data_IF_471546166104
#
_entry.id   IF_471546166104
#
_cell.length_a   1.000
_cell.length_b   1.000
_cell.length_c   1.000
_cell.angle_alpha   90.00
_cell.angle_beta   90.00
_cell.angle_gamma   90.00
#
_symmetry.space_group_name_H-M   'P 1'
#
loop_
_entity.id
_entity.type
_entity.pdbx_description
1 polymer ?
#
# COMPACT_ATOMS: atom_id res chain seq x y z
N UNK A 1 -50.17 51.04 -62.28
CA UNK A 1 -50.71 50.31 -60.99
C UNK A 1 -49.49 49.35 -60.16
N UNK A 2 -48.71 49.66 -59.21
CA UNK A 2 -48.02 48.69 -58.66
C UNK A 2 -48.66 47.31 -57.88
N UNK A 3 -47.96 46.33 -58.41
CA UNK A 3 -48.05 45.13 -57.34
C UNK A 3 -46.70 45.12 -57.07
N UNK A 4 -46.43 44.91 -55.76
CA UNK A 4 -45.31 44.91 -54.83
C UNK A 4 -44.86 42.80 -54.87
N UNK A 5 -44.10 42.93 -55.03
CA UNK A 5 -43.96 41.46 -54.33
C UNK A 5 -43.27 41.07 -52.99
N UNK A 6 -43.78 40.64 -51.85
CA UNK A 6 -43.27 40.25 -50.28
C UNK A 6 -42.75 39.60 -50.60
N UNK A 7 -41.09 39.16 -50.12
CA UNK A 7 -40.83 37.77 -50.27
C UNK A 7 -40.48 37.27 -49.02
N UNK A 8 -41.23 36.69 -48.23
CA UNK A 8 -41.17 35.73 -47.07
C UNK A 8 -39.94 35.52 -46.39
N UNK A 9 -38.82 35.94 -46.14
CA UNK A 9 -37.52 35.20 -45.54
C UNK A 9 -38.16 34.83 -44.44
N UNK A 10 -37.72 33.29 -44.20
CA UNK A 10 -37.74 32.61 -42.99
C UNK A 10 -36.60 32.44 -42.58
N UNK A 11 -36.31 33.16 -41.44
CA UNK A 11 -35.02 33.00 -40.37
C UNK A 11 -35.25 32.03 -39.55
N UNK A 12 -34.29 30.90 -39.70
CA UNK A 12 -34.39 29.59 -38.89
C UNK A 12 -33.57 29.78 -37.56
N UNK A 13 -33.87 30.11 -36.53
CA UNK A 13 -33.26 30.16 -35.61
C UNK A 13 -32.41 28.98 -34.99
N UNK A 14 -30.97 28.70 -35.04
CA UNK A 14 -30.11 27.52 -34.49
C UNK A 14 -30.13 28.00 -33.24
N UNK A 15 -30.87 27.56 -32.47
CA UNK A 15 -30.78 27.43 -30.74
C UNK A 15 -29.05 26.66 -30.58
N UNK A 16 -28.24 27.18 -29.84
CA UNK A 16 -26.90 26.55 -29.46
C UNK A 16 -27.10 25.62 -28.42
N UNK A 17 -27.00 24.06 -29.22
CA UNK A 17 -27.12 23.26 -27.72
C UNK A 17 -25.67 23.17 -27.04
N UNK A 18 -25.64 23.81 -25.77
CA UNK A 18 -24.87 23.88 -25.18
C UNK A 18 -24.19 22.71 -24.41
N UNK A 19 -23.34 21.62 -24.97
CA UNK A 19 -23.03 20.36 -24.65
C UNK A 19 -22.43 20.03 -23.42
N UNK A 20 -23.58 20.12 -22.17
CA UNK A 20 -23.33 19.55 -20.84
C UNK A 20 -22.21 18.42 -20.56
N UNK A 21 -20.90 18.80 -20.68
CA UNK A 21 -19.81 18.04 -20.48
C UNK A 21 -20.09 17.68 -18.88
N UNK A 22 -21.14 16.47 -18.41
CA UNK A 22 -20.63 15.52 -17.54
C UNK A 22 -18.92 14.89 -17.42
N UNK A 23 -18.76 15.07 -16.22
CA UNK A 23 -17.27 14.95 -15.79
C UNK A 23 -16.95 13.49 -15.49
N UNK A 24 -16.25 13.05 -16.51
CA UNK A 24 -16.71 11.40 -17.05
C UNK A 24 -16.27 10.74 -15.24
N UNK A 25 -16.89 10.67 -14.85
CA UNK A 25 -16.37 9.92 -13.28
C UNK A 25 -15.12 8.55 -14.14
N UNK A 26 -14.41 8.63 -13.54
CA UNK A 26 -12.88 7.81 -13.97
C UNK A 26 -13.26 6.88 -13.58
N UNK A 27 -13.43 5.40 -14.31
CA UNK A 27 -13.66 4.00 -13.79
C UNK A 27 -12.91 3.85 -12.62
N UNK A 28 -13.01 3.19 -11.47
CA UNK A 28 -12.03 3.46 -10.56
C UNK A 28 -11.28 2.18 -11.29
N UNK A 29 -9.85 2.21 -11.41
CA UNK A 29 -8.50 2.20 -11.35
C UNK A 29 -8.53 0.85 -10.70
N UNK A 30 -8.03 -0.40 -11.43
CA UNK A 30 -8.44 -1.87 -11.20
C UNK A 30 -7.17 -1.71 -10.26
N UNK A 31 -7.79 -2.49 -8.90
CA UNK A 31 -6.90 -2.53 -8.07
C UNK A 31 -6.19 -3.89 -7.74
N UNK A 32 -4.49 -4.03 -7.41
CA UNK A 32 -4.11 -5.36 -7.59
C UNK A 32 -5.13 -5.91 -6.18
N UNK A 33 -5.25 -7.54 -6.11
CA UNK A 33 -5.31 -8.00 -4.95
C UNK A 33 -4.43 -9.32 -4.50
N UNK A 34 -4.05 -8.72 -3.25
CA UNK A 34 -2.78 -9.94 -2.79
C UNK A 34 -4.36 -10.75 -1.85
N UNK A 35 -3.99 -11.83 -1.81
CA UNK A 35 -4.78 -12.73 -1.24
C UNK A 35 -3.92 -13.21 -0.37
N UNK A 36 -4.23 -13.74 0.78
CA UNK A 36 -3.50 -13.63 1.90
C UNK A 36 -4.07 -15.04 3.24
N UNK A 37 -3.23 -15.51 3.53
CA UNK A 37 -3.72 -16.48 4.12
C UNK A 37 -2.63 -16.24 5.94
N UNK A 38 -3.81 -16.29 7.08
CA UNK A 38 -4.35 -16.09 8.50
C UNK A 38 -4.08 -17.54 9.44
N UNK A 39 -4.18 -18.56 8.56
CA UNK A 39 -4.74 -19.43 9.63
C UNK A 39 -4.23 -20.45 10.23
N UNK A 40 -2.47 -19.76 10.29
CA UNK A 40 -1.19 -20.18 11.13
C UNK A 40 -0.80 -18.90 12.11
N UNK A 41 -1.91 -18.03 11.85
CA UNK A 41 -1.27 -16.61 12.79
C UNK A 41 -2.07 -16.82 13.97
N UNK A 42 -2.47 -18.18 14.50
CA UNK A 42 -2.73 -17.90 16.07
C UNK A 42 -3.75 -17.31 16.33
N UNK A 43 -3.50 -16.91 17.64
CA UNK A 43 -4.25 -15.47 18.53
C UNK A 43 -4.22 -13.82 17.45
N UNK A 44 -3.46 -14.10 16.72
CA UNK A 44 -3.06 -12.88 15.82
C UNK A 44 -3.85 -13.20 14.66
N UNK A 45 -4.85 -13.70 14.31
CA UNK A 45 -5.73 -13.64 13.40
C UNK A 45 -6.27 -12.20 13.17
N UNK A 46 -6.84 -11.79 14.17
CA UNK A 46 -7.85 -10.51 14.22
C UNK A 46 -6.69 -9.31 14.22
N UNK A 47 -5.75 -9.55 14.57
CA UNK A 47 -4.40 -8.01 14.35
C UNK A 47 -4.29 -8.32 12.66
N UNK A 48 -4.20 -9.95 12.13
CA UNK A 48 -3.97 -9.44 10.80
C UNK A 48 -5.06 -8.93 9.87
N UNK A 49 -6.37 -9.62 10.32
CA UNK A 49 -7.39 -8.75 9.38
C UNK A 49 -7.55 -7.63 10.02
N UNK A 50 -7.08 -7.00 10.97
CA UNK A 50 -6.90 -5.50 11.41
C UNK A 50 -6.04 -4.63 10.37
N UNK A 51 -4.72 -5.22 10.72
CA UNK A 51 -4.00 -4.86 9.88
C UNK A 51 -3.68 -4.50 8.27
N UNK A 52 -4.88 -5.65 7.36
CA UNK A 52 -4.86 -5.50 6.50
C UNK A 52 -5.78 -4.43 6.15
N UNK A 53 -7.05 -4.39 6.91
CA UNK A 53 -8.00 -3.44 6.83
C UNK A 53 -7.45 -1.64 7.03
N UNK A 54 -6.28 -1.93 7.95
CA UNK A 54 -5.54 -0.41 7.87
C UNK A 54 -5.52 -0.47 6.53
N UNK A 55 -4.38 -0.86 5.80
CA UNK A 55 -4.40 -0.99 4.05
C UNK A 55 -4.69 -0.50 3.42
N UNK A 56 -6.13 -1.17 3.28
CA UNK A 56 -7.07 -1.32 2.47
C UNK A 56 -7.82 -0.13 2.14
N UNK A 57 -7.85 0.86 3.62
CA UNK A 57 -8.44 1.67 4.05
C UNK A 57 -7.20 3.37 3.29
N UNK A 58 -6.21 2.60 3.06
CA UNK A 58 -4.89 3.55 3.16
C UNK A 58 -4.76 3.89 2.24
N UNK A 59 -4.79 3.06 0.62
CA UNK A 59 -4.20 2.67 -0.36
C UNK A 59 -5.47 2.53 -1.01
N UNK A 60 -5.24 3.08 -2.31
CA UNK A 60 -6.08 2.87 -3.75
C UNK A 60 -5.93 1.59 -5.05
N UNK A 61 -4.61 1.35 -5.24
CA UNK A 61 -3.78 0.30 -6.39
C UNK A 61 -4.00 -1.01 -6.08
N UNK A 62 -3.72 -0.97 -4.53
CA UNK A 62 -3.60 -2.87 -4.42
C UNK A 62 -4.69 -2.83 -2.97
N UNK A 63 -5.57 -4.42 -2.72
CA UNK A 63 -6.56 -4.65 -1.87
C UNK A 63 -5.68 -6.07 -1.23
N UNK A 64 -5.46 -6.10 0.28
CA UNK A 64 -5.77 -7.19 0.68
C UNK A 64 -7.10 -8.23 1.10
N UNK A 65 -6.86 -9.44 1.09
CA UNK A 65 -8.18 -10.38 0.91
C UNK A 65 -7.97 -11.45 1.62
N UNK A 66 -8.50 -11.98 2.77
CA UNK A 66 -8.44 -13.15 2.87
C UNK A 66 -8.72 -14.47 1.90
N UNK A 67 -8.10 -15.68 2.16
CA UNK A 67 -8.77 -16.88 1.89
C UNK A 67 -7.62 -16.53 0.08
N UNK A 68 -8.30 -17.69 -1.20
CA UNK A 68 -8.06 -17.91 -2.38
C UNK A 68 -7.18 -18.49 -2.78
N UNK A 69 -6.48 -18.18 -3.65
CA UNK A 69 -5.12 -18.77 -3.87
C UNK A 69 -3.36 -17.75 -3.27
N UNK A 70 -3.79 -18.34 -1.96
CA UNK A 70 -3.23 -17.13 -1.04
C UNK A 70 -1.80 -16.65 -1.24
N UNK A 71 -1.07 -15.58 -1.81
CA UNK A 71 0.39 -15.65 -2.29
C UNK A 71 1.15 -15.25 -0.95
N UNK A 72 0.44 -14.69 0.37
CA UNK A 72 1.02 -14.18 1.45
C UNK A 72 0.49 -14.98 2.79
N UNK A 73 0.94 -15.29 3.61
CA UNK A 73 1.23 -16.11 4.87
C UNK A 73 1.72 -15.73 6.16
N UNK A 74 0.49 -15.67 7.09
CA UNK A 74 1.12 -15.14 8.31
C UNK A 74 1.07 -16.28 9.26
N UNK A 75 2.28 -16.24 9.96
CA UNK A 75 2.68 -17.07 10.92
C UNK A 75 3.06 -16.83 12.28
N UNK A 76 2.52 -17.69 13.61
CA UNK A 76 2.85 -16.90 15.11
C UNK A 76 3.81 -18.11 15.46
N UNK A 77 4.42 -17.25 15.89
CA UNK A 77 5.69 -18.25 16.86
C UNK A 77 5.94 -17.92 18.28
N UNK A 78 6.48 -18.64 19.24
CA UNK A 78 6.25 -18.27 20.50
C UNK A 78 8.14 -17.72 20.59
N UNK A 79 8.75 -17.74 19.41
CA UNK A 79 10.05 -16.97 19.27
C UNK A 79 10.29 -17.80 18.12
N UNK A 80 11.23 -16.56 17.73
CA UNK A 80 11.75 -16.66 16.17
C UNK A 80 13.28 -15.97 15.68
N UNK A 81 13.92 -16.81 15.09
CA UNK A 81 15.36 -16.15 15.07
C UNK A 81 15.38 -14.94 14.21
N UNK A 82 15.82 -13.67 14.75
CA UNK A 82 15.71 -12.30 13.86
C UNK A 82 14.63 -11.73 14.25
N UNK A 83 13.45 -12.55 15.22
CA UNK A 83 11.78 -11.64 15.64
C UNK A 83 11.19 -11.62 14.49
N UNK A 84 9.80 -11.02 14.43
CA UNK A 84 8.92 -10.43 13.71
C UNK A 84 9.19 -10.33 12.74
N UNK A 85 9.04 -10.31 11.28
CA UNK A 85 9.68 -10.21 10.30
C UNK A 85 8.81 -10.77 8.68
N UNK A 86 8.85 -9.75 7.28
CA UNK A 86 8.36 -10.24 6.69
C UNK A 86 9.42 -11.48 5.71
N UNK A 87 9.67 -11.98 4.97
CA UNK A 87 9.99 -12.55 3.92
C UNK A 87 9.39 -12.91 2.62
N UNK A 88 9.85 -12.08 1.29
CA UNK A 88 9.52 -12.53 0.28
C UNK A 88 9.61 -11.36 -0.88
N UNK A 89 9.07 -11.42 -1.81
CA UNK A 89 9.55 -10.47 -2.92
C UNK A 89 9.41 -8.96 -2.95
N UNK A 90 8.70 -8.28 -2.13
CA UNK A 90 7.93 -6.87 -1.66
C UNK A 90 7.08 -6.66 -2.73
N UNK A 91 6.16 -7.52 -3.30
CA UNK A 91 5.75 -7.52 -4.08
C UNK A 91 4.05 -8.61 -4.29
N UNK A 92 3.86 -8.49 -2.96
CA UNK A 92 2.42 -9.42 -2.32
C UNK A 92 2.72 -10.65 -2.54
N UNK A 93 3.84 -11.59 -2.79
CA UNK A 93 4.13 -12.93 -2.31
C UNK A 93 5.07 -12.84 -1.43
N UNK A 94 4.90 -14.11 -0.22
CA UNK A 94 6.40 -14.33 0.92
C UNK A 94 5.13 -14.48 2.26
N UNK A 95 5.85 -14.53 3.49
CA UNK A 95 5.95 -14.79 4.40
C UNK A 95 6.13 -13.88 5.32
N UNK A 96 5.10 -13.19 6.03
CA UNK A 96 4.96 -12.85 7.89
C UNK A 96 4.85 -13.46 8.65
N UNK A 97 5.99 -13.55 9.87
CA UNK A 97 6.47 -14.39 11.07
C UNK A 97 5.91 -12.75 12.12
N UNK A 98 5.62 -13.32 12.86
CA UNK A 98 5.46 -12.91 14.22
C UNK A 98 6.08 -13.85 15.38
N UNK A 99 6.81 -12.71 16.47
CA UNK A 99 7.63 -13.24 17.37
C UNK A 99 6.41 -12.73 18.52
N UNK A 100 6.34 -13.82 19.41
CA UNK A 100 5.24 -13.28 20.77
C UNK A 100 6.34 -12.77 21.82
N UNK A 101 7.75 -13.31 22.22
CA UNK A 101 8.63 -13.00 22.85
C UNK A 101 9.13 -11.58 22.46
N UNK A 102 9.56 -11.42 21.33
CA UNK A 102 9.61 -10.02 21.30
C UNK A 102 8.49 -8.89 20.82
N UNK A 103 7.63 -9.18 20.60
CA UNK A 103 6.71 -7.94 21.09
C UNK A 103 6.18 -8.36 22.35
N UNK A 104 5.84 -9.14 23.14
CA UNK A 104 4.85 -9.02 23.92
C UNK A 104 5.91 -8.61 25.11
N UNK A 105 7.08 -9.52 25.18
CA UNK A 105 8.27 -9.75 26.40
C UNK A 105 9.03 -8.32 26.49
N UNK A 106 9.82 -8.10 25.28
CA UNK A 106 11.18 -7.51 24.97
C UNK A 106 10.36 -6.34 25.07
N UNK A 107 9.51 -5.94 23.95
CA UNK A 107 9.13 -4.83 23.53
C UNK A 107 7.76 -3.87 24.21
N UNK A 108 6.53 -4.76 24.50
CA UNK A 108 5.49 -4.61 24.65
C UNK A 108 5.10 -3.59 23.71
N UNK A 109 4.95 -4.38 22.15
CA UNK A 109 4.58 -3.40 21.16
C UNK A 109 3.07 -3.76 20.97
N UNK A 110 2.31 -3.04 20.04
CA UNK A 110 0.93 -3.36 19.77
C UNK A 110 0.71 -4.08 18.56
N UNK A 111 0.02 -5.41 18.44
CA UNK A 111 0.15 -6.30 17.78
C UNK A 111 -0.56 -5.59 16.40
N UNK A 112 -1.52 -4.62 16.12
CA UNK A 112 -1.52 -3.92 15.08
C UNK A 112 -1.21 -3.46 14.33
N UNK A 113 0.15 -2.72 15.16
CA UNK A 113 1.06 -1.84 14.94
C UNK A 113 2.04 -2.79 13.61
N UNK A 114 2.56 -3.64 14.28
CA UNK A 114 3.60 -4.69 14.01
C UNK A 114 2.69 -5.61 13.05
N UNK A 115 1.66 -6.12 12.90
CA UNK A 115 0.95 -6.30 11.96
C UNK A 115 1.12 -5.51 10.81
N UNK A 116 0.61 -3.83 10.92
CA UNK A 116 0.57 -3.38 9.54
C UNK A 116 2.01 -2.94 9.13
N UNK A 117 2.96 -3.06 10.00
CA UNK A 117 4.35 -3.18 9.74
C UNK A 117 5.04 -3.52 8.48
N UNK A 118 4.87 -5.07 9.21
CA UNK A 118 5.09 -5.85 8.15
C UNK A 118 4.54 -6.10 7.30
N UNK A 119 3.16 -6.13 6.93
CA UNK A 119 2.40 -5.51 5.79
C UNK A 119 3.00 -4.85 4.97
N UNK A 120 3.12 -3.67 5.49
CA UNK A 120 3.74 -2.60 4.60
C UNK A 120 4.77 -3.45 3.65
N UNK A 121 5.70 -3.85 4.31
CA UNK A 121 6.61 -4.80 3.70
C UNK A 121 6.14 -5.59 2.26
N UNK A 122 5.34 -6.09 2.62
CA UNK A 122 4.45 -7.37 1.31
C UNK A 122 4.02 -6.20 0.21
N UNK A 123 3.89 -4.92 0.58
CA UNK A 123 3.60 -4.25 -0.16
C UNK A 123 4.75 -3.28 -0.96
N UNK A 124 5.47 -3.59 -0.80
CA UNK A 124 7.03 -2.67 -1.19
C UNK A 124 7.62 -1.91 -0.08
N UNK A 125 6.91 -1.52 0.84
CA UNK A 125 7.63 -0.62 1.85
C UNK A 125 9.19 -0.90 2.59
N UNK A 126 10.04 -0.61 2.81
CA UNK A 126 11.40 -0.96 3.28
C UNK A 126 11.45 -0.51 4.73
N UNK A 127 11.68 -0.28 5.45
CA UNK A 127 12.09 0.45 6.87
C UNK A 127 12.44 1.84 6.90
N UNK A 128 12.05 2.33 8.00
CA UNK A 128 12.08 3.50 8.06
C UNK A 128 12.60 4.02 9.56
N UNK A 129 13.32 3.23 10.15
CA UNK A 129 13.74 3.08 11.32
C UNK A 129 14.27 4.45 12.19
N UNK A 130 14.70 4.54 13.45
CA UNK A 130 14.67 6.27 13.35
C UNK A 130 14.00 7.33 12.92
N UNK A 131 12.91 7.00 12.68
CA UNK A 131 12.09 8.13 12.62
C UNK A 131 10.96 7.78 13.21
N UNK A 132 10.04 9.09 13.66
CA UNK A 132 8.99 9.35 14.30
C UNK A 132 8.03 8.08 14.41
N UNK A 133 7.45 7.81 15.46
CA UNK A 133 6.06 6.89 16.29
C UNK A 133 5.09 6.81 14.97
N UNK A 134 4.62 8.05 14.48
CA UNK A 134 4.08 8.27 13.49
C UNK A 134 4.08 7.57 12.14
N UNK A 135 5.37 7.55 12.04
CA UNK A 135 5.56 6.85 10.87
C UNK A 135 5.32 5.21 10.93
N UNK A 136 4.80 4.17 10.33
CA UNK A 136 4.57 3.21 10.66
C UNK A 136 5.78 2.26 9.85
N UNK A 137 6.24 2.64 9.01
CA UNK A 137 7.75 1.82 8.78
C UNK A 137 9.07 2.32 10.01
N UNK A 138 8.73 2.87 10.87
CA UNK A 138 9.84 2.98 11.92
C UNK A 138 9.57 1.78 12.38
N UNK A 139 8.61 0.99 12.49
CA UNK A 139 8.54 -0.44 13.44
C UNK A 139 8.84 -0.33 15.26
N UNK A 140 9.86 -1.02 15.40
CA UNK A 140 9.81 -1.53 16.58
C UNK A 140 11.11 -0.49 17.61
N UNK A 141 11.52 0.65 16.47
CA UNK A 141 12.57 1.99 16.61
C UNK A 141 11.87 3.10 16.15
N UNK A 142 10.78 3.36 16.90
CA UNK A 142 10.99 5.11 17.01
C UNK A 142 12.06 5.81 17.38
N UNK A 143 11.77 7.16 16.44
CA UNK A 143 13.11 7.98 17.12
C UNK A 143 12.66 8.71 18.25
N UNK A 144 11.18 8.95 18.51
CA UNK A 144 10.90 9.86 19.94
C UNK A 144 9.97 9.16 21.15
N UNK A 145 9.86 7.55 21.01
CA UNK A 145 9.67 7.33 22.37
C UNK A 145 9.53 5.67 22.20
N UNK A 146 9.56 5.15 23.18
CA UNK A 146 9.56 4.03 22.98
C UNK A 146 9.17 2.26 22.61
N UNK A 147 9.55 1.87 22.15
CA UNK A 147 8.15 0.92 21.30
C UNK A 147 6.84 0.40 21.73
N UNK A 148 6.84 0.07 22.92
CA UNK A 148 5.75 -0.14 23.66
C UNK A 148 4.89 0.99 23.98
N UNK A 149 5.78 2.54 24.22
CA UNK A 149 4.55 3.87 24.10
C UNK A 149 4.09 4.03 22.44
N UNK A 150 4.41 3.34 21.73
CA UNK A 150 4.54 3.85 19.87
C UNK A 150 3.21 2.99 20.15
N UNK A 151 1.80 3.66 19.54
CA UNK A 151 0.37 2.91 19.56
C UNK A 151 0.26 2.83 17.84
N UNK A 152 0.73 3.92 17.17
CA UNK A 152 0.18 3.97 15.79
C UNK A 152 0.69 3.12 14.96
N UNK A 153 -0.94 2.18 14.43
CA UNK A 153 -0.54 2.02 13.35
C UNK A 153 -1.11 2.07 11.99
N UNK A 154 -1.56 3.47 11.93
CA UNK A 154 -1.73 3.43 10.63
C UNK A 154 -0.39 3.95 9.29
N UNK A 155 -0.21 3.73 8.02
CA UNK A 155 0.85 4.40 7.37
C UNK A 155 0.26 5.78 7.48
N UNK A 156 1.57 6.18 7.26
CA UNK A 156 1.22 7.87 7.16
C UNK A 156 0.68 8.01 5.45
N UNK A 157 -0.28 9.01 5.25
CA UNK A 157 -0.12 9.47 4.00
C UNK A 157 1.02 9.71 3.17
N UNK A 158 2.13 9.56 3.31
CA UNK A 158 3.56 9.67 2.21
C UNK A 158 4.07 7.87 2.46
N UNK A 159 3.61 7.56 3.03
CA UNK A 159 3.31 5.82 3.16
C UNK A 159 3.02 5.00 1.94
N UNK A 160 1.60 5.19 2.61
CA UNK A 160 0.31 5.61 1.48
C UNK A 160 0.57 5.37 0.17
N UNK A 161 0.77 6.52 -0.26
CA UNK A 161 1.42 7.21 -1.90
C UNK A 161 2.05 6.42 -2.35
N UNK A 162 3.26 6.04 -1.57
CA UNK A 162 4.33 5.39 -1.94
C UNK A 162 4.11 3.78 -2.71
N UNK A 163 3.38 3.51 -1.48
CA UNK A 163 2.19 2.19 -1.96
C UNK A 163 1.55 1.96 -3.63
N UNK A 164 0.85 3.08 -3.34
CA UNK A 164 -0.14 3.48 -4.57
C UNK A 164 0.85 3.81 -5.56
N UNK A 165 1.83 4.60 -5.36
CA UNK A 165 3.23 4.40 -6.93
C UNK A 165 3.53 2.96 -7.05
N UNK A 166 3.80 2.37 -6.42
CA UNK A 166 4.46 0.85 -6.14
C UNK A 166 3.86 0.31 -7.05
N UNK A 167 2.50 0.18 -6.64
CA UNK A 167 1.51 -0.54 -7.38
C UNK A 167 0.70 0.04 -8.89
N UNK A 168 0.67 1.38 -8.83
CA UNK A 168 0.37 1.87 -10.25
C UNK A 168 1.37 1.16 -11.03
N UNK A 169 2.63 1.28 -10.87
CA UNK A 169 3.76 0.18 -12.11
C UNK A 169 2.55 -1.18 -12.39
N UNK A 170 2.63 -2.02 -11.76
CA UNK A 170 2.24 -3.01 -12.07
C UNK A 170 0.57 -3.40 -12.31
N UNK A 171 -0.26 -2.27 -12.70
CA UNK A 171 -1.55 -2.20 -13.08
C UNK A 171 -2.00 -1.91 -14.19
N UNK A 172 -0.61 -1.56 -15.12
CA UNK A 172 -0.51 -1.03 -16.51
C UNK A 172 -1.21 -2.80 -17.40
N UNK A 173 -2.26 -2.62 -18.19
CA UNK A 173 -2.85 -3.71 -18.63
C UNK A 173 -1.57 -3.59 -20.28
N UNK A 174 -0.68 -4.92 -20.68
CA UNK A 174 -0.39 -5.23 -21.52
C UNK A 174 1.08 -4.66 -21.97
N UNK A 175 1.86 -4.11 -20.77
CA UNK A 175 3.15 -3.58 -21.04
C UNK A 175 3.92 -4.17 -20.01
N UNK A 176 4.72 -5.27 -20.97
CA UNK A 176 5.78 -5.85 -19.92
C UNK A 176 7.00 -4.84 -19.94
N UNK A 177 7.53 -4.19 -18.62
CA UNK A 177 8.74 -3.51 -18.33
C UNK A 177 9.33 -3.92 -18.96
N UNK A 178 10.76 -3.60 -19.64
CA UNK A 178 11.81 -4.17 -19.97
C UNK A 178 12.63 -4.05 -18.92
N UNK A 179 13.60 -5.04 -18.59
CA UNK A 179 14.63 -5.61 -17.49
C UNK A 179 15.26 -4.26 -17.42
N UNK A 180 15.78 -2.86 -18.54
CA UNK A 180 16.19 -2.03 -17.67
C UNK A 180 15.00 -0.81 -17.22
N UNK A 181 14.40 -0.96 -17.39
CA UNK A 181 13.37 -0.30 -16.40
C UNK A 181 13.11 -0.10 -15.17
N UNK A 182 12.72 -2.11 -14.80
CA UNK A 182 12.63 -2.35 -13.51
C UNK A 182 13.81 -2.16 -13.15
N UNK A 183 15.13 -2.57 -13.53
CA UNK A 183 16.82 -2.41 -13.02
C UNK A 183 17.07 -0.14 -12.52
N UNK A 184 16.41 0.36 -13.65
CA UNK A 184 16.67 1.48 -13.39
C UNK A 184 15.47 2.42 -12.17
N UNK A 185 14.47 2.06 -12.12
CA UNK A 185 12.97 2.21 -10.99
C UNK A 185 14.00 1.27 -9.80
N UNK A 186 14.70 0.02 -9.22
CA UNK A 186 15.19 -0.60 -8.30
C UNK A 186 16.34 0.27 -8.30
N UNK A 187 17.44 0.91 -8.96
CA UNK A 187 18.55 1.34 -8.90
C UNK A 187 18.21 2.70 -8.41
N UNK A 188 16.97 3.51 -8.54
CA UNK A 188 16.46 4.97 -7.89
C UNK A 188 16.01 4.48 -6.33
N UNK A 189 15.62 3.53 -6.03
CA UNK A 189 14.86 3.04 -5.25
C UNK A 189 16.15 2.61 -4.24
N UNK A 190 16.96 2.33 -4.62
CA UNK A 190 18.37 1.46 -3.88
C UNK A 190 19.14 3.06 -3.73
N UNK A 191 19.27 3.69 -4.76
CA UNK A 191 20.28 4.89 -4.41
C UNK A 191 19.11 5.99 -3.00
N UNK A 192 18.04 6.02 -3.40
CA UNK A 192 16.97 6.70 -2.43
C UNK A 192 17.57 5.81 -0.71
N UNK A 193 17.19 4.68 -0.77
CA UNK A 193 17.87 4.06 0.22
C UNK A 193 19.05 4.15 0.96
N UNK A 194 20.08 3.80 -0.07
CA UNK A 194 21.60 3.82 0.25
C UNK A 194 22.02 5.33 0.71
N UNK A 195 20.91 6.11 1.15
CA UNK A 195 21.46 7.52 1.66
C UNK A 195 20.47 6.96 3.00
N UNK A 196 20.16 6.12 3.38
CA UNK A 196 19.38 5.62 4.81
C UNK A 196 20.30 4.68 5.45
N UNK A 197 20.82 4.04 4.91
CA UNK A 197 21.39 1.97 5.48
C UNK A 197 21.00 1.94 6.69
N UNK A 198 20.48 0.78 6.33
CA UNK A 198 20.84 -0.76 6.27
C UNK A 198 19.81 -1.49 5.35
N UNK A 199 20.50 -2.88 5.15
CA UNK A 199 19.76 -3.79 4.43
C UNK A 199 19.23 -4.83 5.65
N UNK A 200 18.36 -5.50 4.77
CA UNK A 200 16.68 -6.19 5.96
C UNK A 200 17.57 -7.70 6.40
N UNK A 201 18.91 -7.13 7.41
CA UNK A 201 19.46 -8.08 8.31
C UNK A 201 20.02 -7.83 9.57
N UNK A 202 18.89 -7.99 10.38
CA UNK A 202 19.17 -7.82 11.90
C UNK A 202 18.48 -6.82 12.10
N UNK A 203 17.15 -6.91 12.78
CA UNK A 203 16.25 -6.72 13.66
C UNK A 203 17.80 -7.22 14.83
N UNK A 204 18.17 -5.74 14.93
CA UNK A 204 18.11 -5.43 16.80
C UNK A 204 17.75 -4.28 16.50
N UNK A 205 16.27 -3.81 17.15
CA UNK A 205 15.27 -4.54 18.13
C UNK A 205 16.76 -4.74 19.25
#
# INVERSE_FOLDING_TARGET
MRASRIALTAFAAALPMLAVVTPATAAPIPAATIYYNASQAGSWQGDVATGASIWNSSVRNVRLQQGGSATLNYYLYQSYPGGSQYQGDMHGSGTIIFDINQVDNQLGMVHSRVTAHETGHALGLYDAYNTPCRNLMSGGEPSDMSPGQCTSDRPTAQEAAQVDQIWAGYLKPGRELTQTEVRAAMADIAKKQAKRESPCVHIKL
#
